data_IF_089623136470
#
_entry.id   IF_089623136470
#
_cell.length_a   1.000
_cell.length_b   1.000
_cell.length_c   1.000
_cell.angle_alpha   90.00
_cell.angle_beta   90.00
_cell.angle_gamma   90.00
#
_symmetry.space_group_name_H-M   'P 1'
#
loop_
_entity.id
_entity.type
_entity.pdbx_description
1 polymer ?
#
# COMPACT_ATOMS: atom_id res chain seq x y z
N UNK A 1 -1.53 20.81 9.92
CA UNK A 1 -0.01 19.86 9.73
C UNK A 1 0.03 19.86 8.25
N UNK A 2 1.35 19.30 7.65
CA UNK A 2 1.44 19.13 6.49
C UNK A 2 0.80 17.11 6.55
N UNK A 3 -0.44 16.93 5.27
CA UNK A 3 -0.57 15.42 5.38
C UNK A 3 0.21 15.10 3.92
N UNK A 4 1.26 13.76 4.32
CA UNK A 4 1.97 13.34 3.45
C UNK A 4 1.20 12.03 2.52
N UNK A 5 1.06 12.18 1.08
CA UNK A 5 0.77 11.50 0.18
C UNK A 5 1.23 10.00 -0.03
N UNK A 6 1.03 8.46 0.45
CA UNK A 6 2.31 7.78 0.06
C UNK A 6 1.14 6.89 -0.94
N UNK A 7 2.73 6.57 -1.84
CA UNK A 7 2.17 5.45 -2.34
C UNK A 7 2.65 4.12 -2.27
N UNK A 8 2.27 3.28 -2.37
CA UNK A 8 3.26 1.60 -2.51
C UNK A 8 3.20 1.08 -3.87
N UNK A 9 4.58 0.47 -4.08
CA UNK A 9 4.34 -0.23 -5.09
C UNK A 9 5.14 -1.85 -4.35
N UNK A 10 4.41 -2.74 -4.48
CA UNK A 10 4.29 -4.18 -4.38
C UNK A 10 4.41 -4.95 -5.42
N UNK A 11 5.48 -5.97 -5.04
CA UNK A 11 5.65 -7.09 -6.40
C UNK A 11 5.36 -8.92 -5.24
N UNK A 12 4.44 -9.15 -5.29
CA UNK A 12 3.73 -10.36 -4.46
C UNK A 12 4.57 -11.35 -5.45
N UNK A 13 5.61 -12.12 -4.40
CA UNK A 13 5.90 -13.74 -5.03
C UNK A 13 7.72 -12.96 -5.23
N UNK A 14 8.04 -11.77 -4.73
CA UNK A 14 9.83 -11.56 -5.39
C UNK A 14 10.47 -10.60 -4.69
N UNK A 15 10.44 -10.69 -3.28
CA UNK A 15 10.55 -10.62 -2.22
C UNK A 15 9.57 -9.78 -1.28
N UNK A 16 8.41 -10.35 -1.67
CA UNK A 16 7.11 -9.78 -0.83
C UNK A 16 7.13 -8.39 0.09
N UNK A 17 7.67 -7.50 -0.50
CA UNK A 17 7.82 -6.06 0.15
C UNK A 17 6.68 -5.44 -0.12
N UNK A 18 6.20 -5.28 1.33
CA UNK A 18 4.90 -4.83 1.45
C UNK A 18 4.46 -6.65 2.79
N UNK A 19 4.81 -7.17 2.95
CA UNK A 19 4.56 -8.35 4.34
C UNK A 19 4.78 -7.42 6.07
N UNK A 20 3.66 -5.81 5.88
CA UNK A 20 3.12 -5.56 6.93
C UNK A 20 4.52 -3.78 6.97
N UNK A 21 5.48 -3.57 6.60
CA UNK A 21 6.08 -2.53 5.70
C UNK A 21 4.94 -1.69 5.70
N UNK A 22 4.15 -1.68 4.66
CA UNK A 22 2.94 -0.85 3.95
C UNK A 22 2.01 -0.42 5.19
N UNK A 23 1.45 -1.81 6.28
CA UNK A 23 1.07 -1.14 7.54
C UNK A 23 1.50 -0.03 8.15
N UNK A 24 2.71 0.45 8.53
CA UNK A 24 3.05 1.34 9.14
C UNK A 24 2.63 3.03 8.90
N UNK A 25 1.92 2.71 7.99
CA UNK A 25 1.83 4.57 7.12
C UNK A 25 0.37 4.32 7.83
N UNK A 26 -0.45 3.38 8.18
CA UNK A 26 -1.70 3.58 8.93
C UNK A 26 -1.33 4.30 10.43
N UNK A 27 0.25 4.21 10.72
CA UNK A 27 0.05 4.20 12.56
C UNK A 27 0.42 5.68 12.47
N UNK A 28 0.12 7.06 11.13
CA UNK A 28 0.97 8.15 11.23
C UNK A 28 -0.41 8.69 11.10
N UNK A 29 -1.33 10.05 11.62
CA UNK A 29 -1.99 10.37 11.83
C UNK A 29 -2.02 11.42 10.02
N UNK A 30 -0.48 12.29 9.98
CA UNK A 30 -0.36 12.99 8.76
C UNK A 30 0.11 12.17 7.68
N UNK A 31 -0.11 10.75 7.10
CA UNK A 31 0.30 10.01 6.08
C UNK A 31 -1.11 9.36 6.12
N UNK A 32 -1.44 9.68 4.37
CA UNK A 32 -2.37 8.81 3.92
C UNK A 32 -2.05 7.93 2.35
N UNK A 33 -2.28 7.14 2.73
CA UNK A 33 -1.88 5.78 1.65
C UNK A 33 -3.48 6.37 0.51
N UNK A 34 -2.87 6.52 -1.09
CA UNK A 34 -3.36 7.33 -1.69
C UNK A 34 -3.73 6.22 -2.79
N UNK A 35 -2.35 5.21 -3.20
CA UNK A 35 -2.41 4.30 -4.37
C UNK A 35 -1.60 3.12 -3.90
N UNK A 36 -1.83 1.53 -4.32
CA UNK A 36 -1.20 0.37 -4.40
C UNK A 36 -0.85 0.09 -5.71
N UNK A 37 0.38 -0.18 -6.26
CA UNK A 37 0.48 -1.09 -7.37
C UNK A 37 0.95 -2.76 -7.12
N UNK A 38 0.51 -3.30 -7.89
CA UNK A 38 0.57 -4.80 -7.62
C UNK A 38 0.41 -5.79 -9.27
N UNK A 39 1.39 -6.03 -9.56
CA UNK A 39 1.15 -6.95 -11.04
C UNK A 39 0.51 -8.60 -10.54
N UNK A 40 0.68 -8.56 -9.34
CA UNK A 40 -0.30 -9.82 -9.18
C UNK A 40 -1.58 -9.65 -8.34
N UNK A 41 -2.75 -9.68 -8.79
CA UNK A 41 -4.63 -9.41 -8.79
C UNK A 41 -4.44 -9.71 -7.16
N UNK A 42 -4.26 -10.63 -6.75
CA UNK A 42 -4.60 -11.36 -5.16
C UNK A 42 -3.75 -10.38 -4.08
N UNK A 43 -2.28 -10.54 -4.31
CA UNK A 43 -1.24 -9.89 -3.86
C UNK A 43 -1.67 -7.96 -3.87
N UNK A 44 -2.41 -7.41 -5.19
CA UNK A 44 -3.45 -6.04 -4.89
C UNK A 44 -4.21 -5.86 -4.19
N UNK A 45 -4.95 -6.69 -4.20
CA UNK A 45 -6.33 -6.92 -3.69
C UNK A 45 -6.06 -7.14 -1.96
N UNK A 46 -5.05 -7.62 -1.19
CA UNK A 46 -4.63 -7.67 -0.11
C UNK A 46 -3.74 -6.49 0.57
N UNK A 47 -3.14 -6.18 -0.30
CA UNK A 47 -2.03 -4.57 -0.42
C UNK A 47 -3.40 -3.57 -0.25
N UNK A 48 -4.42 -3.33 -1.02
CA UNK A 48 -5.28 -2.17 -0.62
C UNK A 48 -6.20 -2.41 0.04
N UNK A 49 -6.54 -3.44 0.54
CA UNK A 49 -7.22 -4.07 1.92
C UNK A 49 -6.87 -3.31 3.34
N UNK A 50 -5.30 -4.13 3.23
CA UNK A 50 -4.72 -3.90 4.30
C UNK A 50 -4.01 -2.34 4.67
N UNK A 51 -4.09 -1.60 3.57
CA UNK A 51 -3.99 -0.13 3.70
C UNK A 51 -4.89 0.63 3.81
N UNK A 52 -6.00 0.65 3.27
CA UNK A 52 -7.16 1.13 2.92
C UNK A 52 -6.77 2.13 1.62
N UNK A 53 -6.07 1.91 0.96
CA UNK A 53 -5.76 2.82 -0.52
C UNK A 53 -6.59 2.96 -1.07
N UNK A 54 -7.14 4.07 -1.54
CA UNK A 54 -7.97 4.76 -2.88
C UNK A 54 -8.03 3.41 -3.91
N UNK A 55 -6.33 3.81 -4.57
CA UNK A 55 -6.64 3.19 -5.73
C UNK A 55 -5.75 1.91 -6.00
N UNK A 56 -5.71 1.26 -6.85
CA UNK A 56 -5.32 -0.38 -6.74
C UNK A 56 -4.73 -0.16 -8.42
N UNK A 57 -3.80 0.12 -8.61
CA UNK A 57 -3.17 -0.49 -10.24
C UNK A 57 -2.13 -1.53 -10.87
N UNK A 58 -2.52 -2.22 -11.20
CA UNK A 58 -1.93 -3.73 -11.93
C UNK A 58 -1.22 -3.27 -13.27
#
# INVERSE_FOLDING_TARGET
MATYKVAIIGSTGRGDYGHGLDAVWQKFEDCNVVAVADQDAAGLQKAVTRTGAATGYA
#
